data_IF_522622378690
#
_entry.id   IF_522622378690
#
_cell.length_a   1.000
_cell.length_b   1.000
_cell.length_c   1.000
_cell.angle_alpha   90.00
_cell.angle_beta   90.00
_cell.angle_gamma   90.00
#
_symmetry.space_group_name_H-M   'P 1'
#
loop_
_entity.id
_entity.type
_entity.pdbx_description
1 polymer ?
#
# COMPACT_ATOMS: atom_id res chain seq x y z
N UNK A 1 -3.86 -23.31 -12.54
CA UNK A 1 -4.41 -24.42 -13.29
C UNK A 1 -4.70 -25.11 -14.73
N UNK A 2 -5.95 -23.81 -15.23
CA UNK A 2 -6.23 -23.81 -16.44
C UNK A 2 -5.02 -23.51 -17.51
N UNK A 3 -4.02 -22.98 -17.54
CA UNK A 3 -2.59 -22.49 -18.31
C UNK A 3 -1.92 -23.80 -18.03
N UNK A 4 -1.72 -24.59 -17.07
CA UNK A 4 -0.68 -26.08 -16.76
C UNK A 4 -1.71 -26.90 -17.72
N UNK A 5 -2.87 -27.26 -17.62
CA UNK A 5 -3.57 -28.10 -18.56
C UNK A 5 -3.85 -27.87 -19.81
N UNK A 6 -3.63 -26.42 -20.46
CA UNK A 6 -3.67 -26.00 -21.79
C UNK A 6 -1.90 -26.29 -22.35
N UNK A 7 -1.17 -25.97 -21.36
CA UNK A 7 -0.13 -26.27 -21.65
C UNK A 7 0.60 -28.41 -21.94
N UNK A 8 0.20 -28.77 -20.68
CA UNK A 8 0.20 -30.38 -20.95
C UNK A 8 -0.63 -30.70 -22.56
N UNK A 9 -1.68 -30.23 -23.01
CA UNK A 9 -2.58 -30.66 -23.72
C UNK A 9 -1.90 -30.48 -24.94
N UNK A 10 -1.23 -29.21 -25.44
CA UNK A 10 -0.36 -28.89 -26.76
C UNK A 10 0.99 -29.56 -26.74
N UNK A 11 1.25 -29.83 -25.30
CA UNK A 11 2.59 -31.04 -25.13
C UNK A 11 1.99 -32.46 -25.56
N UNK A 12 1.30 -32.95 -25.15
CA UNK A 12 0.99 -34.10 -25.64
C UNK A 12 0.71 -34.20 -26.99
N UNK A 13 0.00 -33.39 -27.75
CA UNK A 13 -0.36 -33.49 -28.90
C UNK A 13 0.51 -33.05 -29.69
N UNK A 14 1.56 -32.76 -29.46
CA UNK A 14 2.76 -32.02 -30.13
C UNK A 14 4.14 -32.89 -30.48
N UNK A 15 4.11 -33.47 -29.13
CA UNK A 15 5.43 -34.20 -28.82
C UNK A 15 5.36 -35.43 -28.17
N UNK A 16 4.01 -35.60 -27.67
CA UNK A 16 3.56 -37.01 -27.08
C UNK A 16 4.46 -37.57 -25.73
N UNK A 17 5.76 -36.61 -25.62
CA UNK A 17 6.39 -37.16 -24.69
C UNK A 17 6.26 -35.74 -23.50
N UNK A 18 5.98 -35.76 -22.45
CA UNK A 18 6.15 -34.42 -21.41
C UNK A 18 7.92 -34.81 -21.13
N UNK A 19 8.68 -34.06 -21.31
CA UNK A 19 9.84 -33.56 -20.83
C UNK A 19 10.41 -32.74 -20.52
N UNK A 20 11.36 -31.87 -19.47
CA UNK A 20 11.60 -30.29 -19.55
C UNK A 20 11.91 -29.27 -20.99
N UNK A 21 12.59 -30.09 -21.63
CA UNK A 21 12.51 -29.79 -23.34
C UNK A 21 11.69 -29.06 -23.82
N UNK A 22 10.73 -30.08 -24.16
CA UNK A 22 9.40 -29.75 -24.86
C UNK A 22 8.59 -29.07 -24.24
N UNK A 23 8.46 -28.92 -22.74
CA UNK A 23 7.75 -28.44 -21.92
C UNK A 23 8.34 -26.58 -22.42
N UNK A 24 9.50 -26.30 -22.45
CA UNK A 24 9.82 -24.85 -22.72
C UNK A 24 9.70 -24.49 -23.89
N UNK A 25 9.90 -25.65 -25.25
CA UNK A 25 9.49 -25.44 -26.61
C UNK A 25 8.23 -25.29 -26.94
N UNK A 26 6.81 -25.60 -25.94
CA UNK A 26 5.68 -25.09 -26.44
C UNK A 26 5.19 -23.73 -25.30
N UNK A 27 6.07 -23.25 -24.26
CA UNK A 27 5.68 -22.69 -23.85
C UNK A 27 6.52 -21.12 -24.72
N UNK A 28 7.31 -21.27 -25.69
CA UNK A 28 8.01 -20.49 -25.66
C UNK A 28 8.29 -18.83 -24.94
N UNK A 29 9.47 -19.67 -24.00
CA UNK A 29 9.80 -19.45 -23.24
C UNK A 29 11.95 -19.13 -23.14
N UNK A 30 12.61 -18.08 -22.95
CA UNK A 30 14.10 -18.81 -22.85
C UNK A 30 14.19 -19.34 -21.86
N UNK A 31 15.15 -20.38 -22.18
CA UNK A 31 15.64 -21.40 -20.62
C UNK A 31 16.01 -20.82 -19.67
N UNK A 32 15.60 -21.37 -18.69
CA UNK A 32 15.92 -20.30 -17.40
C UNK A 32 17.62 -20.26 -16.97
N UNK A 33 18.10 -21.69 -17.21
CA UNK A 33 20.09 -21.30 -17.31
C UNK A 33 20.52 -20.52 -18.16
N UNK A 34 19.50 -20.12 -19.44
CA UNK A 34 20.70 -19.34 -20.07
C UNK A 34 20.18 -17.68 -19.42
N UNK A 35 19.31 -17.23 -18.51
CA UNK A 35 19.15 -16.20 -18.06
C UNK A 35 19.42 -16.44 -16.94
N UNK A 36 19.90 -17.36 -16.16
CA UNK A 36 20.74 -17.17 -14.63
C UNK A 36 22.07 -16.92 -14.97
N UNK A 37 22.49 -18.04 -15.96
CA UNK A 37 24.16 -17.65 -16.23
C UNK A 37 24.40 -15.67 -16.88
N UNK A 38 22.86 -15.26 -17.63
CA UNK A 38 23.23 -13.92 -17.75
C UNK A 38 23.54 -12.91 -16.51
N UNK A 39 22.73 -13.47 -15.84
CA UNK A 39 22.16 -12.66 -13.81
C UNK A 39 23.67 -12.81 -13.62
N UNK A 40 25.03 -14.07 -13.54
CA UNK A 40 25.54 -14.30 -12.92
C UNK A 40 26.97 -13.41 -13.66
N UNK A 41 27.05 -13.24 -15.00
CA UNK A 41 27.69 -12.78 -15.47
C UNK A 41 28.02 -11.25 -15.12
N UNK A 42 26.58 -10.59 -14.72
CA UNK A 42 26.49 -9.10 -14.48
C UNK A 42 26.88 -8.63 -13.22
N UNK A 43 26.64 -10.22 -12.07
CA UNK A 43 27.09 -10.02 -10.53
C UNK A 43 28.52 -10.41 -11.16
N UNK A 44 28.82 -10.78 -11.81
CA UNK A 44 30.99 -10.72 -12.15
C UNK A 44 31.42 -9.75 -12.29
N UNK A 45 30.37 -8.45 -13.16
CA UNK A 45 31.14 -7.97 -13.86
C UNK A 45 31.65 -7.98 -15.40
N UNK A 46 30.68 -9.11 -15.66
CA UNK A 46 31.28 -9.68 -16.85
C UNK A 46 30.08 -9.14 -18.08
N UNK A 47 30.36 -7.52 -18.19
CA UNK A 47 28.67 -6.99 -19.37
C UNK A 47 28.99 -7.76 -20.46
N UNK A 48 30.41 -8.01 -20.91
CA UNK A 48 30.43 -8.69 -22.65
C UNK A 48 29.61 -9.91 -23.15
N UNK A 49 30.12 -10.82 -22.24
CA UNK A 49 29.40 -12.22 -21.62
C UNK A 49 28.14 -12.25 -21.91
N UNK A 50 27.92 -11.59 -20.70
CA UNK A 50 26.03 -10.90 -20.07
C UNK A 50 24.88 -10.22 -21.32
N UNK A 51 25.92 -9.63 -22.45
CA UNK A 51 25.22 -8.57 -23.51
C UNK A 51 24.95 -9.86 -24.74
N UNK A 52 26.23 -10.52 -24.88
CA UNK A 52 26.65 -11.86 -25.99
C UNK A 52 25.36 -12.74 -25.68
N UNK A 53 25.02 -13.12 -24.08
CA UNK A 53 24.61 -14.06 -23.80
C UNK A 53 22.43 -13.30 -24.08
N UNK A 54 22.75 -12.46 -23.93
CA UNK A 54 21.13 -11.37 -23.92
C UNK A 54 21.11 -11.48 -25.73
N UNK A 55 22.22 -11.03 -26.60
CA UNK A 55 22.06 -10.81 -27.79
C UNK A 55 21.73 -12.58 -28.69
N UNK A 56 22.14 -13.69 -28.45
CA UNK A 56 21.85 -15.01 -28.35
C UNK A 56 20.12 -15.03 -27.96
N UNK A 57 19.57 -14.44 -27.00
CA UNK A 57 18.16 -14.92 -27.30
C UNK A 57 17.20 -13.99 -28.38
N UNK A 58 17.55 -13.29 -28.25
CA UNK A 58 17.21 -11.84 -29.08
C UNK A 58 17.39 -12.70 -31.05
N UNK A 59 18.37 -13.34 -31.06
CA UNK A 59 18.66 -13.85 -32.48
C UNK A 59 18.02 -15.15 -32.17
N UNK A 60 18.13 -16.13 -31.73
CA UNK A 60 16.97 -17.05 -31.18
C UNK A 60 15.00 -16.48 -31.22
N UNK A 61 14.95 -15.22 -31.54
CA UNK A 61 13.59 -14.60 -31.89
C UNK A 61 12.85 -14.30 -31.02
N UNK A 62 13.22 -14.80 -30.02
CA UNK A 62 12.65 -14.53 -28.41
C UNK A 62 12.24 -12.98 -28.67
N UNK A 63 10.82 -12.56 -28.12
CA UNK A 63 10.44 -11.25 -27.96
C UNK A 63 11.41 -10.68 -26.52
N UNK A 64 11.18 -9.24 -26.47
CA UNK A 64 11.96 -8.45 -25.19
C UNK A 64 11.41 -8.61 -24.33
N UNK A 65 9.87 -8.68 -24.28
CA UNK A 65 8.81 -8.92 -23.13
C UNK A 65 9.07 -10.36 -22.93
N UNK A 66 9.36 -11.16 -23.61
CA UNK A 66 9.46 -12.80 -23.02
C UNK A 66 11.06 -12.92 -22.12
N UNK A 67 12.04 -12.17 -22.87
CA UNK A 67 13.28 -11.83 -22.06
C UNK A 67 13.28 -11.24 -20.54
N UNK A 68 12.71 -10.00 -20.42
CA UNK A 68 12.67 -9.30 -19.54
C UNK A 68 11.51 -10.17 -18.51
N UNK A 69 10.11 -10.69 -18.67
CA UNK A 69 9.76 -11.77 -18.02
C UNK A 69 10.22 -13.15 -17.64
N UNK A 70 11.04 -13.59 -18.66
CA UNK A 70 12.25 -14.72 -17.73
C UNK A 70 13.35 -14.63 -16.81
N UNK A 71 13.96 -12.96 -16.93
CA UNK A 71 14.29 -12.08 -16.08
C UNK A 71 13.83 -12.22 -15.18
N UNK A 72 12.90 -11.20 -14.84
CA UNK A 72 11.92 -10.92 -13.30
C UNK A 72 11.98 -12.44 -12.53
N UNK A 73 11.41 -13.22 -13.75
CA UNK A 73 11.04 -15.07 -12.77
C UNK A 73 12.48 -15.11 -12.05
N UNK A 74 13.34 -15.60 -13.10
CA UNK A 74 14.71 -15.86 -12.55
C UNK A 74 15.51 -14.98 -11.43
N UNK A 75 15.43 -13.34 -11.60
CA UNK A 75 15.92 -12.63 -10.25
C UNK A 75 15.12 -12.74 -9.08
N UNK A 76 13.85 -13.06 -9.18
CA UNK A 76 12.72 -13.18 -7.88
C UNK A 76 13.16 -14.85 -7.37
N UNK A 77 13.72 -15.39 -7.81
CA UNK A 77 14.10 -16.83 -7.15
C UNK A 77 15.73 -17.17 -7.45
N UNK A 78 16.67 -15.92 -7.55
CA UNK A 78 17.97 -16.17 -7.50
C UNK A 78 18.67 -15.93 -6.25
N UNK A 79 19.83 -16.48 -5.90
CA UNK A 79 20.15 -16.20 -4.40
C UNK A 79 21.19 -15.02 -4.08
N UNK A 80 20.45 -14.01 -4.11
CA UNK A 80 21.48 -13.04 -3.70
C UNK A 80 20.36 -11.87 -2.66
N UNK A 81 21.73 -10.90 -2.35
CA UNK A 81 21.23 -10.15 -0.96
C UNK A 81 20.01 -9.42 -1.66
N UNK A 82 19.07 -8.87 -0.58
CA UNK A 82 17.67 -8.59 -1.16
C UNK A 82 17.50 -7.35 -1.38
N UNK A 83 18.31 -6.29 -1.12
CA UNK A 83 18.37 -5.13 -1.58
C UNK A 83 18.89 -5.09 -3.56
N UNK A 84 20.11 -5.65 -3.40
CA UNK A 84 20.07 -5.77 -4.64
C UNK A 84 19.41 -6.60 -5.62
N UNK A 85 18.27 -7.49 -5.13
CA UNK A 85 17.17 -8.24 -6.25
C UNK A 85 16.60 -6.93 -6.10
N UNK A 86 15.97 -6.56 -5.04
CA UNK A 86 15.08 -5.32 -5.32
C UNK A 86 15.49 -4.18 -6.44
N UNK A 87 17.02 -3.88 -6.61
CA UNK A 87 17.62 -3.02 -7.67
C UNK A 87 17.03 -3.47 -9.22
N UNK A 88 17.51 -4.44 -9.07
CA UNK A 88 17.30 -5.20 -10.75
C UNK A 88 15.72 -5.46 -10.90
N UNK A 89 15.32 -5.69 -10.18
CA UNK A 89 13.74 -5.74 -10.07
C UNK A 89 12.98 -4.53 -10.26
N UNK A 90 13.92 -3.36 -10.12
CA UNK A 90 13.16 -2.18 -10.29
C UNK A 90 14.10 -1.77 -11.69
N UNK A 91 14.97 -1.82 -11.92
CA UNK A 91 15.58 -1.30 -13.42
C UNK A 91 14.65 -2.49 -14.73
N UNK A 92 14.49 -3.48 -14.36
CA UNK A 92 13.70 -4.79 -15.48
C UNK A 92 12.49 -4.21 -15.43
N UNK A 93 11.69 -3.69 -14.54
CA UNK A 93 10.26 -2.94 -14.78
C UNK A 93 10.55 -1.58 -15.85
N UNK A 94 11.08 -0.94 -15.56
CA UNK A 94 11.74 0.14 -16.33
C UNK A 94 11.95 -0.24 -17.77
N UNK A 95 12.69 -0.91 -18.03
CA UNK A 95 13.12 -1.67 -19.02
C UNK A 95 11.47 -1.90 -20.33
N UNK A 96 10.91 -2.62 -19.14
CA UNK A 96 9.17 -3.63 -19.38
C UNK A 96 8.41 -2.57 -19.85
N UNK A 97 8.69 -1.02 -19.21
CA UNK A 97 7.79 0.21 -19.75
C UNK A 97 8.42 0.69 -21.24
N UNK A 98 9.67 0.50 -21.73
CA UNK A 98 10.07 1.25 -22.56
C UNK A 98 9.77 0.03 -23.71
N UNK A 99 9.46 -1.12 -23.46
CA UNK A 99 9.86 -2.00 -25.05
C UNK A 99 8.48 -2.45 -25.00
N UNK A 100 7.69 -1.76 -25.11
CA UNK A 100 6.08 -2.10 -25.48
C UNK A 100 5.67 -0.67 -26.24
N UNK A 101 5.21 -0.76 -27.41
CA UNK A 101 4.33 0.40 -27.86
C UNK A 101 3.11 0.83 -26.90
N UNK A 102 2.73 1.57 -26.66
CA UNK A 102 1.91 2.60 -25.76
C UNK A 102 1.46 1.97 -25.13
N UNK A 103 1.72 0.97 -24.09
CA UNK A 103 0.87 0.08 -22.70
C UNK A 103 -0.17 1.16 -22.50
N UNK A 104 -1.63 1.08 -22.58
CA UNK A 104 -3.09 1.93 -22.26
C UNK A 104 -2.51 1.77 -20.88
N UNK A 105 -1.88 2.82 -20.22
CA UNK A 105 -1.64 2.72 -18.75
C UNK A 105 -2.91 2.25 -17.78
N UNK A 106 -3.87 1.75 -18.42
CA UNK A 106 -5.16 0.82 -18.08
C UNK A 106 -4.72 -0.56 -16.94
N UNK A 107 -3.57 -1.09 -17.83
CA UNK A 107 -3.14 -2.32 -17.39
C UNK A 107 -2.01 -2.75 -16.40
N UNK A 108 -1.41 -1.59 -16.47
CA UNK A 108 -0.65 -1.37 -14.78
C UNK A 108 -1.06 -1.16 -14.25
N UNK A 109 -3.05 -1.09 -13.99
CA UNK A 109 -3.58 -0.52 -12.72
C UNK A 109 -3.35 1.02 -12.10
N UNK A 110 -2.92 1.89 -13.23
CA UNK A 110 -2.30 2.80 -12.61
C UNK A 110 -2.82 3.89 -13.47
N UNK A 111 -4.29 3.51 -13.88
CA UNK A 111 -4.77 4.72 -14.31
C UNK A 111 -5.97 5.64 -13.28
N UNK A 112 -5.00 6.78 -13.36
CA UNK A 112 -5.17 8.18 -11.99
C UNK A 112 -6.65 8.49 -12.07
N UNK A 113 -8.11 8.06 -11.80
CA UNK A 113 -9.07 8.51 -12.11
C UNK A 113 -9.20 10.25 -12.23
N UNK A 114 -10.23 10.90 -12.89
CA UNK A 114 -10.30 12.16 -12.63
C UNK A 114 -10.56 13.03 -11.09
N UNK A 115 -9.70 13.57 -10.50
CA UNK A 115 -10.55 13.85 -8.81
C UNK A 115 -12.07 14.61 -8.97
N UNK A 116 -12.75 13.92 -9.46
CA UNK A 116 -14.26 14.42 -8.92
C UNK A 116 -14.94 14.86 -7.66
N UNK A 117 -13.90 14.53 -6.32
CA UNK A 117 -13.98 14.72 -4.89
C UNK A 117 -14.08 13.66 -4.14
N UNK A 118 -15.16 12.56 -4.25
CA UNK A 118 -15.70 11.34 -3.33
C UNK A 118 -14.14 10.67 -3.34
N UNK A 119 -13.11 10.40 -4.89
CA UNK A 119 -12.29 10.08 -4.92
C UNK A 119 -10.98 10.06 -4.57
N UNK A 120 -10.99 11.77 -3.61
CA UNK A 120 -9.68 12.19 -3.35
C UNK A 120 -8.68 11.28 -2.50
N UNK A 121 -8.75 10.81 -1.75
CA UNK A 121 -8.10 9.35 -1.11
C UNK A 121 -7.06 8.96 -1.83
N UNK A 122 -8.00 8.40 -3.09
CA UNK A 122 -7.42 7.09 -3.49
C UNK A 122 -6.74 8.10 -4.84
N UNK A 123 -6.85 9.30 -5.49
CA UNK A 123 -6.09 9.79 -6.03
C UNK A 123 -5.13 10.41 -5.65
N UNK A 124 -4.98 11.16 -4.70
CA UNK A 124 -4.28 11.56 -4.39
C UNK A 124 -3.07 10.52 -3.79
N UNK A 125 -3.01 9.23 -3.49
CA UNK A 125 -2.02 7.96 -3.33
C UNK A 125 -1.61 7.46 -4.48
N UNK A 126 -2.79 7.99 -5.77
CA UNK A 126 -2.59 7.51 -6.90
C UNK A 126 -1.29 8.55 -8.08
N UNK A 127 -1.92 9.66 -7.73
CA UNK A 127 -0.88 11.04 -7.99
C UNK A 127 0.41 11.06 -7.57
N UNK A 128 1.15 10.98 -6.33
CA UNK A 128 1.83 10.87 -5.34
C UNK A 128 3.15 9.51 -5.72
N UNK A 129 2.13 8.51 -6.07
CA UNK A 129 2.95 7.69 -6.72
C UNK A 129 3.52 7.36 -7.94
N UNK A 130 2.37 7.88 -8.77
CA UNK A 130 3.06 8.12 -10.20
C UNK A 130 4.18 8.99 -10.32
N UNK A 131 3.85 10.56 -9.70
CA UNK A 131 5.17 11.23 -9.29
C UNK A 131 6.51 10.62 -9.03
N UNK A 132 6.33 9.61 -7.78
CA UNK A 132 7.47 8.91 -7.42
C UNK A 132 8.33 8.17 -8.24
N UNK A 133 7.34 7.46 -9.25
CA UNK A 133 8.02 6.21 -10.05
C UNK A 133 8.19 6.94 -11.09
N UNK A 134 7.68 8.29 -11.83
CA UNK A 134 9.03 9.08 -12.69
C UNK A 134 10.32 10.05 -11.87
N UNK A 135 10.26 9.81 -10.84
CA UNK A 135 11.33 10.74 -10.25
C UNK A 135 11.31 12.10 -10.57
N UNK A 136 9.84 12.78 -10.35
CA UNK A 136 9.54 14.23 -10.66
C UNK A 136 9.06 14.72 -9.53
N UNK A 137 9.22 13.71 -8.11
CA UNK A 137 8.74 14.26 -6.73
C UNK A 137 9.68 14.87 -5.99
N UNK A 138 10.68 15.39 -6.68
CA UNK A 138 11.80 15.96 -5.59
C UNK A 138 11.32 17.20 -5.02
N UNK A 139 10.99 18.24 -5.92
CA UNK A 139 10.43 19.42 -5.56
C UNK A 139 8.91 19.04 -4.43
N UNK A 140 8.57 17.92 -4.20
CA UNK A 140 7.47 17.73 -3.09
C UNK A 140 8.13 17.48 -1.82
N UNK A 141 9.56 16.73 -1.97
CA UNK A 141 10.38 16.06 -1.06
C UNK A 141 11.04 16.98 -0.43
N UNK A 142 11.63 17.76 -1.32
CA UNK A 142 12.89 19.16 -0.65
C UNK A 142 11.99 20.22 -0.37
N UNK A 143 12.24 21.08 0.34
CA UNK A 143 12.27 22.63 0.03
C UNK A 143 12.87 23.66 -0.64
N UNK A 144 12.42 24.74 -1.18
CA UNK A 144 12.45 25.36 -2.44
C UNK A 144 14.31 25.89 -2.56
N UNK A 145 15.29 25.56 -3.35
CA UNK A 145 16.41 26.20 -2.73
C UNK A 145 16.23 27.77 -2.48
N UNK A 146 17.75 28.33 -2.29
CA UNK A 146 17.61 29.56 -2.71
C UNK A 146 17.58 30.77 -4.10
N UNK A 147 16.82 31.16 -4.27
CA UNK A 147 16.76 31.45 -5.62
C UNK A 147 18.46 31.74 -6.23
N UNK A 148 18.46 31.76 -7.31
CA UNK A 148 19.78 31.61 -8.27
C UNK A 148 20.28 33.10 -8.52
N UNK A 149 21.68 33.81 -7.88
CA UNK A 149 22.30 35.21 -8.40
C UNK A 149 23.30 35.19 -8.71
N UNK A 150 23.68 35.90 -9.44
CA UNK A 150 24.89 35.87 -10.20
C UNK A 150 26.19 35.68 -9.57
N UNK A 151 26.18 35.56 -8.14
CA UNK A 151 27.29 34.87 -7.59
C UNK A 151 27.13 33.27 -6.93
N UNK A 152 25.96 32.47 -7.81
CA UNK A 152 25.93 31.02 -7.41
C UNK A 152 26.54 30.15 -8.22
N UNK A 153 27.13 29.84 -7.46
CA UNK A 153 28.22 28.14 -7.72
C UNK A 153 27.22 27.67 -8.98
N UNK A 154 28.29 26.71 -9.70
CA UNK A 154 26.79 25.53 -10.62
C UNK A 154 26.79 25.04 -10.15
N UNK A 155 26.72 24.30 -9.10
CA UNK A 155 26.19 23.36 -8.48
C UNK A 155 25.06 23.75 -7.70
N UNK A 156 24.80 25.15 -7.07
CA UNK A 156 23.30 25.86 -6.83
C UNK A 156 22.41 25.88 -7.90
N UNK A 157 23.39 26.47 -9.24
CA UNK A 157 22.45 26.62 -10.05
C UNK A 157 21.49 25.45 -11.02
N UNK A 158 22.32 24.23 -11.08
CA UNK A 158 22.04 22.69 -11.11
C UNK A 158 20.96 22.38 -10.17
N UNK A 159 20.65 22.55 -9.02
CA UNK A 159 20.33 21.93 -8.20
C UNK A 159 18.65 22.76 -7.99
N UNK A 160 18.92 24.30 -8.19
CA UNK A 160 17.48 25.07 -8.29
C UNK A 160 16.91 24.58 -10.07
N UNK A 161 18.11 24.64 -10.86
CA UNK A 161 17.14 23.96 -12.16
C UNK A 161 16.53 22.20 -12.06
N UNK A 162 17.16 21.53 -11.21
CA UNK A 162 16.27 20.22 -11.10
C UNK A 162 15.08 20.33 -9.87
N UNK A 163 15.62 21.15 -9.17
CA UNK A 163 14.01 21.67 -8.60
C UNK A 163 12.75 22.22 -9.22
N UNK A 164 12.84 23.38 -9.73
CA UNK A 164 12.29 23.85 -10.40
C UNK A 164 11.41 23.26 -11.97
N UNK A 165 12.40 22.24 -12.50
CA UNK A 165 12.11 21.19 -13.95
C UNK A 165 11.15 19.98 -12.86
N UNK A 166 11.23 20.14 -11.73
CA UNK A 166 10.62 18.86 -10.84
C UNK A 166 9.30 19.38 -10.13
N UNK A 167 9.41 20.79 -9.89
CA UNK A 167 8.29 21.37 -9.59
C UNK A 167 7.15 21.92 -11.02
N UNK A 168 7.72 22.32 -11.83
CA UNK A 168 6.98 22.63 -13.21
C UNK A 168 5.82 21.12 -13.97
N UNK A 169 6.46 19.90 -13.86
CA UNK A 169 6.36 18.68 -14.35
C UNK A 169 5.45 18.23 -13.78
N UNK A 170 5.14 18.62 -11.76
CA UNK A 170 4.18 18.00 -11.10
C UNK A 170 3.16 18.69 -11.47
N UNK A 171 3.42 20.03 -11.04
CA UNK A 171 2.25 21.15 -11.42
C UNK A 171 1.59 20.57 -12.81
N UNK A 172 1.95 20.53 -13.62
CA UNK A 172 1.55 20.33 -14.89
C UNK A 172 0.31 19.33 -14.91
N UNK A 173 1.04 18.08 -14.68
CA UNK A 173 0.70 16.61 -14.30
C UNK A 173 -0.50 16.93 -13.37
N UNK A 174 -0.29 17.29 -12.18
CA UNK A 174 -1.83 17.34 -11.67
C UNK A 174 -2.87 17.97 -11.82
N UNK A 175 -2.55 19.50 -12.27
CA UNK A 175 -3.61 19.81 -13.15
C UNK A 175 -4.23 19.28 -14.53
N UNK A 176 -3.83 18.24 -14.75
CA UNK A 176 -4.54 17.44 -16.13
C UNK A 176 -4.81 16.47 -15.56
N UNK A 177 -5.15 16.16 -14.33
CA UNK A 177 -6.25 14.56 -12.94
C UNK A 177 -7.06 15.88 -12.33
N UNK A 178 -7.60 16.67 -12.51
CA UNK A 178 -8.34 17.77 -12.03
C UNK A 178 -9.68 17.56 -13.04
N UNK A 179 -10.78 17.45 -12.49
CA UNK A 179 -11.80 17.92 -13.57
C UNK A 179 -11.84 19.45 -13.54
N UNK A 180 -12.70 19.73 -14.63
CA UNK A 180 -12.98 21.26 -15.12
C UNK A 180 -14.02 21.85 -14.01
N UNK A 181 -14.51 21.36 -13.10
CA UNK A 181 -15.55 21.99 -12.05
C UNK A 181 -15.10 22.23 -11.03
N UNK A 182 -13.70 21.90 -10.79
CA UNK A 182 -12.43 21.79 -9.27
C UNK A 182 -11.26 22.80 -9.66
N UNK A 183 -11.08 22.20 -11.09
CA UNK A 183 -9.82 23.17 -11.57
C UNK A 183 -9.35 24.99 -10.82
N UNK A 184 -11.02 26.03 -11.88
CA UNK A 184 -11.12 27.04 -11.59
C UNK A 184 -10.44 27.72 -10.16
N UNK A 185 -11.00 26.58 -8.73
CA UNK A 185 -10.41 26.63 -7.55
C UNK A 185 -8.88 26.61 -7.27
N UNK A 186 -8.14 26.07 -7.93
CA UNK A 186 -6.65 25.64 -7.90
C UNK A 186 -5.73 25.43 -8.98
N UNK A 187 -6.26 26.68 -10.19
CA UNK A 187 -5.40 26.71 -11.15
C UNK A 187 -4.59 27.87 -10.89
N UNK A 188 -4.55 28.66 -9.84
CA UNK A 188 -3.63 29.94 -9.74
C UNK A 188 -2.71 29.51 -9.02
N UNK A 189 -2.10 28.50 -8.80
CA UNK A 189 -1.17 27.71 -7.99
C UNK A 189 -0.12 27.18 -8.49
N UNK A 190 1.14 28.08 -8.71
CA UNK A 190 2.07 27.78 -9.26
C UNK A 190 3.59 26.63 -8.52
N UNK A 191 3.60 26.57 -7.69
CA UNK A 191 3.94 25.70 -6.81
C UNK A 191 3.85 24.41 -6.30
N UNK A 192 4.24 23.76 -6.61
CA UNK A 192 3.71 21.75 -6.51
C UNK A 192 2.87 21.84 -4.90
N UNK A 193 3.95 21.96 -3.83
CA UNK A 193 3.43 21.96 -2.66
C UNK A 193 2.32 22.81 -2.33
N UNK A 194 2.16 24.07 -2.81
CA UNK A 194 1.17 25.31 -2.26
C UNK A 194 -0.09 24.64 -3.09
N UNK A 195 0.31 23.88 -4.54
CA UNK A 195 -1.26 23.14 -5.03
C UNK A 195 -2.02 22.23 -4.61
N UNK A 196 -0.83 21.39 -4.40
CA UNK A 196 -1.95 19.72 -2.89
C UNK A 196 -1.82 20.45 -1.58
N UNK A 197 -1.45 21.51 -1.20
CA UNK A 197 -2.25 21.76 -0.17
C UNK A 197 -3.89 22.05 -0.03
N UNK A 198 -3.62 23.40 -0.89
CA UNK A 198 -4.97 23.78 -1.63
C UNK A 198 -6.04 22.85 -1.52
N UNK A 199 -5.53 21.98 -2.42
CA UNK A 199 -6.59 20.39 -2.79
C UNK A 199 -7.17 20.10 -1.59
N UNK A 200 -6.33 19.42 -0.64
CA UNK A 200 -5.71 18.93 0.71
C UNK A 200 -6.75 19.79 1.65
N UNK A 201 -7.20 21.18 1.36
CA UNK A 201 -8.20 21.84 2.59
C UNK A 201 -9.45 22.12 1.90
N UNK A 202 -9.36 21.82 0.44
CA UNK A 202 -10.89 22.07 -0.39
C UNK A 202 -11.85 20.67 0.08
N UNK A 203 -10.46 19.07 0.03
CA UNK A 203 -11.76 17.80 0.31
C UNK A 203 -11.87 17.87 1.83
N UNK A 204 -10.94 18.50 2.83
CA UNK A 204 -11.22 17.77 4.46
C UNK A 204 -12.39 19.11 4.73
N UNK A 205 -12.68 19.96 4.13
CA UNK A 205 -13.80 21.02 4.26
C UNK A 205 -15.05 19.99 3.77
N UNK A 206 -14.94 19.69 2.92
CA UNK A 206 -16.41 18.90 2.08
C UNK A 206 -16.60 17.51 2.91
N UNK A 207 -15.47 16.96 3.33
CA UNK A 207 -15.83 15.96 4.69
C UNK A 207 -16.22 16.00 5.70
N UNK A 208 -16.24 17.36 6.35
CA UNK A 208 -17.18 18.09 7.64
C UNK A 208 -18.17 18.46 7.29
N UNK A 209 -18.35 19.10 6.19
CA UNK A 209 -19.64 19.79 5.68
C UNK A 209 -21.16 18.48 5.94
N UNK A 210 -20.23 17.24 4.78
CA UNK A 210 -21.06 16.33 4.53
C UNK A 210 -21.06 15.40 6.12
N UNK A 211 -20.25 15.36 7.12
CA UNK A 211 -20.70 15.02 7.91
C UNK A 211 -21.52 15.68 8.50
N UNK A 212 -21.60 16.92 9.38
CA UNK A 212 -22.81 17.77 9.76
C UNK A 212 -23.91 17.62 8.91
N UNK A 213 -23.95 17.40 7.56
CA UNK A 213 -25.84 17.11 7.16
C UNK A 213 -26.39 15.63 7.44
N UNK A 214 -25.21 14.83 7.27
CA UNK A 214 -25.50 13.49 7.65
C UNK A 214 -26.01 13.44 9.08
N UNK A 215 -25.09 13.78 9.91
CA UNK A 215 -25.35 13.88 11.54
C UNK A 215 -27.13 14.36 11.62
N UNK A 216 -26.92 15.50 11.17
CA UNK A 216 -28.47 16.43 11.36
C UNK A 216 -29.90 15.90 10.46
N UNK A 217 -29.55 15.22 9.41
CA UNK A 217 -30.16 14.59 8.88
C UNK A 217 -30.66 12.43 9.29
N UNK A 218 -29.80 12.02 10.38
CA UNK A 218 -29.78 11.74 11.44
C UNK A 218 -30.94 11.58 12.31
N UNK A 219 -30.19 12.93 13.01
CA UNK A 219 -31.28 13.44 14.14
C UNK A 219 -32.27 13.61 13.85
N UNK A 220 -32.82 14.58 12.81
CA UNK A 220 -33.77 14.65 12.39
C UNK A 220 -34.98 13.89 11.55
N UNK A 221 -34.25 13.09 10.96
CA UNK A 221 -35.43 11.76 11.25
C UNK A 221 -36.54 11.33 11.97
N UNK A 222 -37.21 10.93 12.00
CA UNK A 222 -37.89 10.55 12.89
C UNK A 222 -39.06 9.36 12.23
N UNK A 223 -39.63 8.65 12.72
CA UNK A 223 -40.55 7.43 12.51
C UNK A 223 -41.71 8.63 12.76
N UNK A 224 -42.74 8.71 11.12
CA UNK A 224 -43.92 9.28 10.39
C UNK A 224 -44.74 8.23 10.17
N UNK A 225 -46.21 8.50 10.21
CA UNK A 225 -46.96 7.00 9.80
C UNK A 225 -47.08 6.91 8.61
N UNK A 226 -46.48 8.17 7.93
CA UNK A 226 -46.40 8.03 5.90
C UNK A 226 -45.37 7.03 5.70
N UNK A 227 -44.29 6.73 6.25
CA UNK A 227 -43.17 5.48 5.82
C UNK A 227 -43.50 4.99 6.55
N UNK A 228 -43.43 3.08 5.93
CA UNK A 228 -43.15 1.75 6.32
C UNK A 228 -42.12 1.80 7.51
N UNK A 229 -42.50 1.20 8.20
CA UNK A 229 -41.50 0.71 9.27
C UNK A 229 -39.68 0.28 8.66
N UNK A 230 -39.79 -0.53 7.93
CA UNK A 230 -38.89 -1.24 6.97
C UNK A 230 -38.48 -0.20 6.69
N UNK A 231 -38.55 0.85 5.26
CA UNK A 231 -38.11 1.85 4.66
C UNK A 231 -37.75 3.06 5.94
N UNK A 232 -37.86 2.89 6.74
CA UNK A 232 -37.54 3.88 8.21
C UNK A 232 -36.15 3.24 8.71
N UNK A 233 -36.08 2.01 9.02
CA UNK A 233 -34.94 0.99 9.56
C UNK A 233 -33.74 1.20 8.38
N UNK A 234 -34.14 0.71 7.03
CA UNK A 234 -33.43 1.13 6.13
C UNK A 234 -32.26 2.89 5.90
N UNK A 235 -33.27 3.70 5.97
CA UNK A 235 -32.62 4.78 5.63
C UNK A 235 -31.85 5.28 6.49
N UNK A 236 -32.26 4.58 8.08
CA UNK A 236 -31.41 5.23 9.44
C UNK A 236 -30.13 4.16 9.01
N UNK A 237 -30.14 2.98 8.83
CA UNK A 237 -28.91 1.88 8.50
C UNK A 237 -28.14 2.46 7.17
N UNK A 238 -28.49 2.94 6.36
CA UNK A 238 -27.94 3.16 5.47
C UNK A 238 -26.95 4.73 5.88
N UNK A 239 -27.83 5.68 6.29
CA UNK A 239 -27.88 7.70 6.89
C UNK A 239 -26.59 6.82 8.08
N UNK A 240 -25.95 5.78 8.81
CA UNK A 240 -25.24 5.48 10.18
C UNK A 240 -24.30 4.39 9.27
N UNK A 241 -24.31 3.78 8.32
CA UNK A 241 -23.32 3.29 7.29
C UNK A 241 -22.07 4.22 6.97
N UNK A 242 -23.20 5.53 5.73
CA UNK A 242 -22.11 6.46 5.64
C UNK A 242 -21.51 7.29 7.06
N UNK A 243 -21.77 7.52 7.35
CA UNK A 243 -21.58 8.27 8.95
C UNK A 243 -20.48 7.35 9.46
N UNK A 244 -20.48 6.11 9.38
CA UNK A 244 -19.22 4.51 9.94
C UNK A 244 -18.29 4.99 8.43
N UNK A 245 -18.75 5.16 7.21
CA UNK A 245 -17.22 5.11 6.30
C UNK A 245 -16.80 6.96 6.42
N UNK A 246 -17.35 7.78 7.07
CA UNK A 246 -16.66 9.15 7.16
C UNK A 246 -16.15 8.97 8.62
N UNK A 247 -16.69 8.18 9.73
CA UNK A 247 -15.38 8.12 11.02
C UNK A 247 -14.00 7.52 10.55
N UNK A 248 -14.74 6.30 10.17
CA UNK A 248 -12.83 5.35 9.48
C UNK A 248 -12.48 6.65 8.43
N UNK A 249 -12.65 7.52 8.19
CA UNK A 249 -12.26 8.76 7.80
C UNK A 249 -11.48 9.90 8.80
N UNK A 250 -11.87 10.05 9.57
CA UNK A 250 -11.28 10.98 10.65
C UNK A 250 -11.13 10.35 12.37
N UNK A 251 -9.62 9.69 12.11
CA UNK A 251 -8.95 9.96 13.13
C UNK A 251 -7.00 10.04 13.10
N UNK A 252 -7.33 11.58 12.53
CA UNK A 252 -6.03 12.25 12.58
C UNK A 252 -6.57 13.56 13.10
N UNK A 253 -6.62 13.91 13.77
CA UNK A 253 -6.65 14.75 15.22
C UNK A 253 -4.85 15.02 15.08
N UNK A 254 -3.91 15.19 15.07
CA UNK A 254 -2.78 15.63 15.69
C UNK A 254 -3.30 15.71 17.19
N UNK A 255 -2.95 14.79 17.68
CA UNK A 255 -2.89 14.63 19.20
C UNK A 255 -1.45 14.62 19.42
N UNK A 256 -0.97 15.84 20.26
CA UNK A 256 0.36 15.50 20.30
C UNK A 256 1.17 14.33 20.34
N UNK A 257 2.14 14.63 19.84
CA UNK A 257 3.11 13.05 19.74
C UNK A 257 3.34 12.39 21.09
N UNK A 258 2.00 11.18 21.43
CA UNK A 258 2.03 10.74 22.81
C UNK A 258 3.64 9.85 23.01
N UNK A 259 3.52 10.57 23.86
CA UNK A 259 4.81 10.64 24.83
C UNK A 259 5.12 9.13 24.80
N UNK A 260 6.24 8.23 24.64
CA UNK A 260 6.26 6.30 24.96
C UNK A 260 6.41 6.85 26.09
N UNK A 261 6.22 5.67 27.06
CA UNK A 261 6.24 5.12 28.45
C UNK A 261 8.01 5.37 28.42
N UNK A 262 8.56 6.00 29.45
CA UNK A 262 9.97 6.09 29.36
C UNK A 262 10.55 4.85 30.17
N UNK A 263 9.77 3.98 30.77
CA UNK A 263 10.13 2.65 31.27
C UNK A 263 9.35 0.96 30.67
N UNK A 264 10.09 0.42 30.94
CA UNK A 264 9.24 -1.42 30.34
C UNK A 264 8.24 -1.20 31.75
N UNK A 265 7.36 -1.45 30.70
CA UNK A 265 6.25 -2.21 32.08
C UNK A 265 5.25 -1.45 32.11
N UNK A 266 5.16 -0.42 31.86
CA UNK A 266 4.84 1.22 32.54
C UNK A 266 3.50 1.39 32.05
N UNK A 267 3.37 0.62 30.62
CA UNK A 267 1.84 0.87 29.55
C UNK A 267 1.93 -0.10 29.09
N UNK A 268 1.12 -1.23 29.26
CA UNK A 268 1.04 -2.28 28.19
C UNK A 268 -0.20 -1.92 27.48
N UNK A 269 -0.46 -2.28 26.39
CA UNK A 269 -1.74 -2.29 24.99
C UNK A 269 -2.07 -3.65 25.03
N UNK A 270 -3.41 -3.63 25.01
CA UNK A 270 -4.19 -4.92 24.51
C UNK A 270 -5.58 -4.76 23.55
N UNK A 271 -4.86 -6.02 22.79
CA UNK A 271 -6.64 -6.08 21.45
C UNK A 271 -6.42 -8.25 21.83
N UNK A 272 -8.39 -8.13 21.70
CA UNK A 272 -8.26 -9.55 21.07
C UNK A 272 -9.36 -9.46 19.69
N UNK A 273 -8.37 -10.22 18.72
CA UNK A 273 -8.34 -10.19 17.11
C UNK A 273 -9.14 -11.35 17.09
N UNK A 274 -10.01 -11.73 16.29
CA UNK A 274 -10.64 -12.36 15.54
C UNK A 274 -10.22 -12.48 14.06
N UNK A 275 -9.44 -13.25 13.45
CA UNK A 275 -9.22 -13.69 11.92
C UNK A 275 -10.36 -13.70 11.51
N UNK A 276 -10.97 -12.95 10.20
CA UNK A 276 -12.32 -13.61 9.67
C UNK A 276 -11.48 -14.93 8.26
N UNK A 277 -11.58 -15.57 8.86
CA UNK A 277 -11.52 -17.24 8.15
C UNK A 277 -12.45 -18.56 8.41
N UNK A 278 -12.90 -18.45 6.84
CA UNK A 278 -14.01 -19.32 6.64
C UNK A 278 -13.94 -20.77 7.34
N UNK A 279 -14.66 -21.51 7.83
CA UNK A 279 -15.27 -22.70 7.65
C UNK A 279 -14.57 -24.01 8.60
N UNK A 280 -13.22 -23.15 9.54
CA UNK A 280 -12.95 -24.02 10.83
C UNK A 280 -12.84 -23.00 12.05
N UNK A 281 -13.81 -23.18 13.26
CA UNK A 281 -13.77 -22.71 14.37
C UNK A 281 -13.44 -21.30 14.30
N UNK A 282 -14.48 -20.84 15.24
CA UNK A 282 -13.85 -19.26 15.59
C UNK A 282 -12.50 -19.69 16.66
N UNK A 283 -11.39 -19.18 16.16
CA UNK A 283 -9.97 -19.04 16.88
C UNK A 283 -9.59 -17.33 17.42
N UNK A 284 -9.64 -16.93 18.75
CA UNK A 284 -9.45 -15.63 18.89
C UNK A 284 -7.77 -16.11 19.33
N UNK A 285 -7.07 -14.72 19.32
CA UNK A 285 -6.03 -14.26 20.10
C UNK A 285 -5.90 -12.97 20.87
N UNK A 286 -5.36 -12.78 21.85
CA UNK A 286 -4.65 -11.68 22.37
C UNK A 286 -3.49 -11.14 22.28
N UNK A 287 -3.75 -10.02 21.93
CA UNK A 287 -1.85 -9.47 21.82
C UNK A 287 -1.64 -8.36 23.56
N UNK A 288 -0.59 -8.55 23.84
CA UNK A 288 -0.13 -7.97 24.74
C UNK A 288 1.22 -6.89 24.12
N UNK A 289 0.84 -5.52 23.47
CA UNK A 289 2.47 -5.20 23.82
C UNK A 289 2.85 -4.27 24.37
N UNK A 290 4.07 -3.85 25.09
CA UNK A 290 4.73 -3.45 25.94
C UNK A 290 4.75 -1.46 25.20
N UNK A 291 4.62 -0.24 25.33
CA UNK A 291 4.45 0.94 24.80
C UNK A 291 6.05 1.08 24.82
N UNK A 292 7.19 0.72 25.50
CA UNK A 292 8.11 1.42 26.07
C UNK A 292 9.23 0.47 25.39
N UNK A 293 9.23 -1.27 24.56
CA UNK A 293 9.84 -1.98 24.16
C UNK A 293 9.35 -2.22 22.97
N UNK A 294 7.98 -1.93 22.74
CA UNK A 294 6.91 -2.48 21.20
C UNK A 294 7.30 -4.07 21.21
N UNK A 295 8.05 -4.87 22.16
CA UNK A 295 7.64 -6.24 22.02
C UNK A 295 6.43 -6.65 22.02
N UNK A 296 5.75 -7.50 22.01
CA UNK A 296 4.23 -8.17 21.55
C UNK A 296 4.55 -9.49 22.13
N UNK A 297 3.43 -9.95 22.62
CA UNK A 297 3.32 -11.59 23.18
C UNK A 297 1.98 -11.82 22.47
N UNK A 298 1.81 -12.50 22.51
CA UNK A 298 0.36 -13.34 21.76
C UNK A 298 0.36 -14.30 21.95
N UNK A 299 -0.67 -14.84 22.52
CA UNK A 299 -1.42 -15.88 23.20
C UNK A 299 -2.65 -16.04 22.44
N UNK A 300 -3.17 -17.36 22.30
CA UNK A 300 -4.48 -17.99 21.00
C UNK A 300 -5.25 -18.65 22.28
N UNK A 301 -6.61 -18.00 22.05
CA UNK A 301 -7.74 -18.40 22.96
C UNK A 301 -8.62 -18.91 21.84
N UNK A 302 -9.31 -19.97 23.29
CA UNK A 302 -10.29 -20.57 22.24
C UNK A 302 -12.07 -19.92 22.24
N UNK A 303 -11.78 -19.84 23.68
CA UNK A 303 -12.97 -18.59 23.59
C UNK A 303 -12.43 -16.95 24.13
N UNK A 304 -12.86 -15.76 23.92
CA UNK A 304 -12.94 -14.53 24.41
C UNK A 304 -13.05 -14.56 25.62
N UNK A 305 -13.40 -15.21 26.59
CA UNK A 305 -13.71 -15.71 28.59
C UNK A 305 -12.04 -15.52 28.74
N UNK A 306 -11.43 -16.60 27.94
CA UNK A 306 -10.05 -17.21 28.79
C UNK A 306 -8.92 -15.87 28.68
N UNK A 307 -9.42 -14.93 27.99
CA UNK A 307 -8.55 -13.51 27.67
C UNK A 307 -8.11 -13.26 29.35
N UNK A 308 -8.81 -13.21 30.53
CA UNK A 308 -8.67 -13.24 31.97
C UNK A 308 -7.07 -13.93 32.07
N UNK A 309 -7.87 -15.02 32.11
CA UNK A 309 -6.60 -15.98 32.45
C UNK A 309 -5.52 -15.76 31.75
N UNK A 310 -5.45 -15.70 30.55
CA UNK A 310 -4.02 -15.31 29.50
C UNK A 310 -3.35 -14.52 30.20
N UNK A 311 -3.75 -13.45 30.36
CA UNK A 311 -3.25 -12.27 31.15
C UNK A 311 -2.85 -12.47 32.20
N UNK A 312 -3.23 -13.40 33.56
CA UNK A 312 -2.97 -13.84 34.43
C UNK A 312 -1.47 -14.35 34.09
N UNK A 313 -1.06 -15.35 33.13
CA UNK A 313 -0.16 -15.97 32.55
C UNK A 313 0.55 -14.67 32.19
N UNK A 314 0.48 -14.22 31.16
CA UNK A 314 1.46 -12.94 30.73
C UNK A 314 2.05 -11.97 32.09
N UNK A 315 1.16 -11.54 32.75
CA UNK A 315 1.32 -11.06 33.94
C UNK A 315 2.78 -11.49 34.87
N UNK A 316 2.27 -12.60 35.07
CA UNK A 316 3.30 -13.49 36.20
C UNK A 316 4.81 -13.78 35.50
N UNK A 317 4.27 -13.98 33.73
CA UNK A 317 5.77 -14.01 33.20
C UNK A 317 6.56 -13.13 33.05
N UNK A 318 6.18 -11.86 32.58
CA UNK A 318 6.72 -10.45 32.41
C UNK A 318 7.31 -9.57 33.37
N UNK A 319 6.16 -9.68 34.78
CA UNK A 319 7.08 -9.27 36.22
C UNK A 319 7.96 -10.25 36.33
N UNK A 320 7.80 -11.40 36.16
CA UNK A 320 8.87 -12.68 36.91
C UNK A 320 10.27 -12.13 36.09
N UNK A 321 10.01 -11.60 34.66
CA UNK A 321 11.66 -11.35 33.98
C UNK A 321 12.25 -10.46 33.90
N UNK A 322 11.30 -9.82 34.28
CA UNK A 322 11.88 -7.97 34.22
C UNK A 322 12.07 -7.82 36.08
N UNK A 323 11.44 -7.91 37.00
CA UNK A 323 11.58 -7.72 38.34
C UNK A 323 10.68 -6.50 37.99
N UNK A 324 9.83 -5.92 37.11
CA UNK A 324 9.24 -4.89 37.50
C UNK A 324 7.66 -5.29 37.66
N UNK A 325 6.71 -4.39 38.10
CA UNK A 325 5.40 -4.39 38.00
C UNK A 325 4.76 -3.44 36.37
N UNK A 326 3.65 -4.53 36.36
CA UNK A 326 3.03 -4.11 34.98
C UNK A 326 1.96 -2.53 35.61
N UNK A 327 2.02 -1.23 35.68
CA UNK A 327 1.37 -0.31 36.20
C UNK A 327 0.22 0.19 35.32
N UNK A 328 -0.11 0.32 34.30
CA UNK A 328 -1.14 -0.01 33.66
C UNK A 328 -1.31 -0.65 32.07
N UNK A 329 -2.77 -1.13 32.06
CA UNK A 329 -3.12 -1.65 30.65
C UNK A 329 -3.81 -0.87 30.06
N UNK A 330 -4.01 -0.79 28.90
CA UNK A 330 -4.96 -0.52 27.92
C UNK A 330 -5.39 -1.06 27.05
N UNK A 331 -6.95 -1.52 26.96
CA UNK A 331 -7.25 -1.99 25.70
C UNK A 331 -7.91 -0.65 24.88
N UNK A 332 -8.08 -1.03 23.66
CA UNK A 332 -8.70 -0.11 22.74
C UNK A 332 -10.27 -0.68 23.49
N UNK A 333 -11.04 0.43 23.35
CA UNK A 333 -12.26 0.65 24.08
C UNK A 333 -13.38 -0.24 22.95
N UNK A 334 -13.54 -0.83 22.10
CA UNK A 334 -14.22 -2.03 21.68
C UNK A 334 -15.04 -2.93 22.63
N UNK A 335 -15.91 -2.73 21.96
CA UNK A 335 -17.11 -3.54 23.27
C UNK A 335 -16.39 -4.51 23.69
N UNK A 336 -15.45 -5.25 23.31
CA UNK A 336 -15.11 -6.77 23.39
C UNK A 336 -15.09 -7.92 24.15
N UNK A 337 -14.65 -6.85 25.45
CA UNK A 337 -13.64 -7.51 26.71
C UNK A 337 -15.39 -7.53 27.85
N UNK A 338 -16.70 -7.41 27.28
CA UNK A 338 -17.56 -7.44 28.16
C UNK A 338 -18.60 -8.45 26.79
N UNK A 339 -19.13 -10.06 27.67
CA UNK A 339 -20.27 -10.56 27.39
C UNK A 339 -21.34 -9.58 28.24
N UNK A 340 -22.34 -10.14 27.30
CA UNK A 340 -23.70 -9.35 28.40
C UNK A 340 -23.77 -10.30 29.64
N UNK A 341 -23.69 -9.48 30.62
CA UNK A 341 -23.71 -9.71 32.30
C UNK A 341 -25.00 -10.89 32.02
N UNK A 342 -24.72 -12.16 32.50
CA UNK A 342 -25.24 -12.63 32.92
C UNK A 342 -25.27 -12.85 34.76
N UNK A 343 -25.96 -13.56 35.33
CA UNK A 343 -26.23 -12.97 37.02
C UNK A 343 -25.06 -14.20 37.52
N UNK A 344 -24.54 -14.47 36.97
CA UNK A 344 -23.54 -15.29 37.47
C UNK A 344 -21.65 -15.40 37.32
N UNK A 345 -21.43 -14.32 37.58
CA UNK A 345 -20.32 -13.90 37.62
C UNK A 345 -19.17 -12.80 36.30
#
# INVERSE_FOLDING_TARGET
MRQALNNLQAMYSGFRFVNQENVFKVCDLPHPLHVKNMVRNVLGGKFDDACSGLKQLYDLGYSPTDIITALFRTIKNYDMAEYLKLEFMKVLLVVSLGTSQPVKFSDVGCDIPELKGDNFKMWKKRVLLHLGWMDIDYAIRKDEPPAVTNTSTKAEIALYEHWERSNRISVMFIKTKISAGIRGSVDQHTKVRDLLKAIDEQFVTSDKTLASTLIMKFCSTRLDTVRGVREHIMQMRDTAAQLKKLKGKQTNKSTESATRSPHILEIIHTDICSPDMDAHGQRYFISFIDDYSRYMYLYLLHNKNEALDAFKVFKAEVEKQCGKQIKIVRSDRGEKYYGRYTEDG
#
